data_IF_939191964374
#
_entry.id   IF_939191964374
#
_cell.length_a   1.000
_cell.length_b   1.000
_cell.length_c   1.000
_cell.angle_alpha   90.00
_cell.angle_beta   90.00
_cell.angle_gamma   90.00
#
_symmetry.space_group_name_H-M   'P 1'
#
loop_
_entity.id
_entity.type
_entity.pdbx_description
1 polymer ?
#
# COMPACT_ATOMS: atom_id res chain seq x y z
N UNK A 1 -13.03 1.53 1.77
CA UNK A 1 -12.48 1.22 0.21
C UNK A 1 -11.99 2.05 -0.35
N UNK A 2 -10.42 2.20 -0.18
CA UNK A 2 -9.26 3.41 -0.58
C UNK A 2 -8.30 2.25 -1.46
N UNK A 3 -7.98 2.37 -2.78
CA UNK A 3 -7.16 1.89 -3.35
C UNK A 3 -6.25 2.75 -4.02
N UNK A 4 -5.12 2.47 -3.43
CA UNK A 4 -3.99 2.49 -4.09
C UNK A 4 -2.87 2.39 -5.47
N UNK A 5 -2.63 2.84 -6.76
CA UNK A 5 -2.18 2.92 -7.70
C UNK A 5 -0.61 2.41 -7.70
N UNK A 6 0.08 1.77 -7.86
CA UNK A 6 1.25 2.01 -8.22
C UNK A 6 1.93 1.49 -8.84
N UNK A 7 3.28 1.71 -9.62
CA UNK A 7 4.01 1.47 -10.95
C UNK A 7 5.27 0.49 -10.25
N UNK A 8 5.69 0.73 -8.72
CA UNK A 8 6.61 -0.10 -7.52
C UNK A 8 6.13 -1.53 -6.98
N UNK A 9 6.46 -2.09 -7.03
CA UNK A 9 5.93 -3.52 -5.82
C UNK A 9 6.09 -2.79 -4.61
N UNK A 10 5.24 -3.33 -3.94
CA UNK A 10 5.53 -3.02 -2.29
C UNK A 10 6.92 -3.20 -1.69
N UNK A 11 7.34 -2.35 -0.51
CA UNK A 11 8.52 -3.18 -0.16
C UNK A 11 8.49 -4.27 0.71
N UNK A 12 9.33 -5.07 0.87
CA UNK A 12 9.96 -6.31 1.72
C UNK A 12 9.66 -6.52 2.89
N UNK A 13 9.15 -5.02 3.45
CA UNK A 13 9.45 -5.16 5.20
C UNK A 13 7.82 -5.41 5.09
N UNK A 14 7.51 -6.30 6.08
CA UNK A 14 6.22 -6.42 6.54
C UNK A 14 5.61 -5.28 7.36
N UNK A 15 5.90 -4.50 7.20
CA UNK A 15 5.30 -3.41 8.48
C UNK A 15 5.57 -2.23 7.98
N UNK A 16 4.82 -1.19 7.77
CA UNK A 16 5.49 -0.04 7.54
C UNK A 16 5.18 0.77 8.56
N UNK A 17 6.72 1.35 9.05
CA UNK A 17 6.79 1.88 10.80
C UNK A 17 6.50 3.32 11.05
N UNK A 18 6.66 4.19 9.57
CA UNK A 18 6.96 5.62 9.89
C UNK A 18 5.40 5.97 9.27
N UNK A 19 4.04 5.75 10.21
CA UNK A 19 3.17 6.30 10.21
C UNK A 19 2.67 7.60 11.13
N UNK A 20 2.04 8.32 10.04
CA UNK A 20 1.74 9.97 11.41
C UNK A 20 0.11 9.75 11.11
N UNK A 21 -0.04 10.43 11.92
CA UNK A 21 -1.80 10.63 12.42
C UNK A 21 -2.71 11.09 11.41
N UNK A 22 -2.15 11.87 10.55
CA UNK A 22 -2.93 12.28 9.16
C UNK A 22 -2.85 11.11 7.53
N UNK A 23 -2.39 10.05 7.84
CA UNK A 23 -1.93 9.17 6.87
C UNK A 23 -3.46 8.25 6.93
N UNK A 24 -2.92 8.14 5.89
CA UNK A 24 -4.62 7.37 5.73
C UNK A 24 -4.13 5.32 4.84
N UNK A 25 -5.18 4.89 5.70
CA UNK A 25 -4.55 3.04 5.46
C UNK A 25 -5.66 2.67 4.13
N UNK A 26 -4.95 2.31 3.46
CA UNK A 26 -5.49 1.76 1.93
C UNK A 26 -6.15 0.59 2.25
N UNK A 27 -7.06 -0.18 1.48
CA UNK A 27 -7.60 -1.52 1.51
C UNK A 27 -6.80 -2.31 0.94
N UNK A 28 -6.51 -1.62 -0.54
CA UNK A 28 -5.61 -2.01 -1.67
C UNK A 28 -4.51 -1.33 -2.26
N UNK A 29 -3.57 -1.44 -2.70
CA UNK A 29 -2.80 -1.44 -3.70
C UNK A 29 -2.38 -2.11 -4.61
N UNK A 30 -3.09 -1.66 -6.22
CA UNK A 30 -3.16 -2.29 -7.85
C UNK A 30 -1.34 -1.60 -8.50
N UNK A 31 -0.82 -2.84 -8.75
CA UNK A 31 0.77 -2.37 -9.66
C UNK A 31 0.15 -3.12 -11.06
N UNK A 32 1.21 -3.12 -12.17
CA UNK A 32 0.52 -3.82 -13.40
C UNK A 32 0.85 -5.32 -12.81
N UNK A 33 1.60 -5.77 -11.72
CA UNK A 33 1.81 -7.56 -12.04
C UNK A 33 0.91 -7.86 -10.78
N UNK A 34 0.33 -7.03 -10.12
CA UNK A 34 -0.06 -7.75 -8.66
C UNK A 34 -1.21 -6.94 -7.90
N UNK A 35 -2.20 -7.50 -7.18
CA UNK A 35 -3.11 -6.64 -6.03
C UNK A 35 -2.83 -6.72 -4.74
N UNK A 36 -2.23 -5.96 -4.30
CA UNK A 36 -1.73 -6.11 -2.64
C UNK A 36 -3.46 -5.62 -1.84
N UNK A 37 -3.44 -6.42 -0.89
CA UNK A 37 -4.66 -5.81 0.16
C UNK A 37 -3.96 -6.00 1.54
N UNK A 38 -4.37 -4.88 2.21
CA UNK A 38 -3.78 -4.29 3.48
C UNK A 38 -5.15 -4.40 4.53
#
# INVERSE_FOLDING_TARGET
>A
LKIGLSFFEAEAEAEINDVFEGDIALDYCVTPDKVYKF
#
